data_IF_634995221083
#
_entry.id   IF_634995221083
#
_cell.length_a   1.000
_cell.length_b   1.000
_cell.length_c   1.000
_cell.angle_alpha   90.00
_cell.angle_beta   90.00
_cell.angle_gamma   90.00
#
_symmetry.space_group_name_H-M   'P 1'
#
loop_
_entity.id
_entity.type
_entity.pdbx_description
1 polymer ?
#
# COMPACT_ATOMS: atom_id res chain seq x y z
N UNK A 1 13.54 9.51 14.09
CA UNK A 1 12.95 9.93 12.76
C UNK A 1 13.09 8.85 11.95
N UNK A 2 11.95 7.84 11.60
CA UNK A 2 11.91 6.82 10.69
C UNK A 2 11.49 7.41 9.44
N UNK A 3 12.13 7.01 8.20
CA UNK A 3 11.65 7.30 7.29
C UNK A 3 10.10 6.81 6.84
N UNK A 4 9.27 7.62 6.38
CA UNK A 4 8.43 6.64 5.72
C UNK A 4 8.30 5.41 4.50
N UNK A 5 9.43 5.96 3.99
CA UNK A 5 10.18 4.55 3.18
C UNK A 5 10.31 3.52 4.03
N UNK A 6 11.24 3.40 5.34
CA UNK A 6 11.23 2.12 5.90
C UNK A 6 9.86 1.62 6.30
N UNK A 7 8.90 1.91 6.55
CA UNK A 7 7.76 1.29 7.25
C UNK A 7 6.92 0.81 5.78
N UNK A 8 6.94 0.92 4.55
CA UNK A 8 6.56 0.74 3.50
C UNK A 8 7.52 -0.61 3.09
N UNK A 9 8.73 -0.84 3.18
CA UNK A 9 9.60 -1.71 2.70
C UNK A 9 9.34 -2.95 3.28
N UNK A 10 8.70 -2.81 5.03
CA UNK A 10 8.31 -4.17 5.66
C UNK A 10 6.91 -4.36 4.96
N UNK A 11 5.93 -3.59 5.04
CA UNK A 11 4.66 -4.02 4.22
C UNK A 11 4.74 -4.54 2.81
N UNK A 12 5.49 -4.19 1.76
CA UNK A 12 6.36 -4.65 0.61
C UNK A 12 6.46 -5.74 1.01
N UNK A 13 7.65 -6.17 1.96
CA UNK A 13 7.93 -7.10 2.29
C UNK A 13 7.38 -8.61 2.42
N UNK A 14 6.18 -8.32 3.17
CA UNK A 14 5.17 -9.29 3.59
C UNK A 14 4.15 -9.49 2.21
N UNK A 15 3.97 -8.67 1.62
CA UNK A 15 3.21 -8.57 0.32
C UNK A 15 3.63 -9.63 -0.70
N UNK A 16 5.02 -9.51 -0.37
CA UNK A 16 6.05 -10.47 -1.65
C UNK A 16 6.38 -9.40 -2.61
N UNK A 17 6.32 -8.36 -2.70
CA UNK A 17 6.91 -6.98 -3.33
C UNK A 17 8.22 -6.72 -3.31
N UNK A 18 8.71 -6.15 -4.31
CA UNK A 18 9.84 -5.14 -4.36
C UNK A 18 10.04 -4.31 -3.01
N UNK A 19 10.53 -4.15 -2.27
CA UNK A 19 10.46 -3.76 -0.89
C UNK A 19 11.45 -2.38 -1.28
N UNK A 20 12.54 -2.15 -2.22
CA UNK A 20 13.54 -1.10 -1.89
C UNK A 20 12.49 0.33 -2.50
N UNK A 21 13.36 1.41 -1.90
CA UNK A 21 12.71 2.85 -1.78
C UNK A 21 12.32 3.31 -3.62
N UNK A 22 13.11 3.24 -4.82
CA UNK A 22 13.11 2.96 -5.77
C UNK A 22 11.89 2.46 -6.49
N UNK A 23 11.53 1.17 -5.86
CA UNK A 23 10.55 0.13 -6.16
C UNK A 23 8.92 0.41 -6.04
N UNK A 24 9.49 0.99 -4.67
CA UNK A 24 7.81 1.47 -4.00
C UNK A 24 7.29 2.83 -4.91
N UNK A 25 8.21 3.83 -4.68
CA UNK A 25 7.73 4.90 -5.44
C UNK A 25 7.65 5.22 -7.10
N UNK A 26 7.91 4.16 -7.78
CA UNK A 26 7.64 3.31 -9.24
C UNK A 26 6.26 3.00 -9.08
N UNK A 27 6.09 1.69 -7.73
CA UNK A 27 4.43 1.18 -8.10
C UNK A 27 3.54 1.86 -7.88
N UNK A 28 3.88 2.59 -6.34
CA UNK A 28 3.16 3.94 -6.42
C UNK A 28 2.60 4.93 -7.62
N UNK A 29 3.28 5.68 -8.15
CA UNK A 29 3.41 6.25 -9.46
C UNK A 29 2.97 5.43 -10.54
N UNK A 30 3.07 4.32 -10.26
CA UNK A 30 2.18 3.17 -11.89
C UNK A 30 1.09 2.96 -11.41
N UNK A 31 0.62 2.94 -9.83
CA UNK A 31 -0.42 2.53 -9.66
C UNK A 31 -1.43 3.44 -9.09
N UNK A 32 -1.03 5.19 -9.20
CA UNK A 32 -1.73 5.83 -8.75
C UNK A 32 -2.95 6.54 -9.76
N UNK A 33 -3.82 5.51 -10.14
CA UNK A 33 -5.25 5.70 -10.42
C UNK A 33 -6.50 4.45 -9.64
N UNK A 34 -5.70 4.27 -8.29
CA UNK A 34 -6.98 4.21 -7.35
C UNK A 34 -7.79 5.36 -7.12
N UNK A 35 -8.98 4.76 -7.47
CA UNK A 35 -10.46 5.34 -7.27
C UNK A 35 -10.19 5.85 -5.72
N UNK A 36 -11.06 7.29 -5.60
CA UNK A 36 -11.14 7.56 -3.64
C UNK A 36 -11.84 7.11 -3.52
N UNK A 37 -13.03 6.20 -3.86
CA UNK A 37 -13.88 5.17 -3.23
C UNK A 37 -13.14 3.37 -3.25
N UNK A 38 -12.31 3.60 -3.64
CA UNK A 38 -11.86 2.05 -4.17
C UNK A 38 -10.97 1.70 -2.99
N UNK A 39 -10.99 0.66 -2.10
CA UNK A 39 -10.29 0.20 -1.18
C UNK A 39 -9.50 -0.74 -1.59
N UNK A 40 -8.19 0.04 -1.08
CA UNK A 40 -6.70 -0.67 -1.09
C UNK A 40 -6.76 -2.39 -1.61
N UNK A 41 -7.33 -2.83 -0.79
CA UNK A 41 -7.54 -4.31 -1.02
C UNK A 41 -8.45 -5.11 -1.79
N UNK A 42 -9.15 -4.42 -2.47
CA UNK A 42 -10.31 -4.21 -3.56
C UNK A 42 -9.91 -3.92 -4.71
N UNK A 43 -8.33 -3.40 -4.78
CA UNK A 43 -7.62 -3.06 -6.27
C UNK A 43 -7.06 -4.38 -6.87
N UNK A 44 -7.51 -4.18 -8.60
CA UNK A 44 -7.17 -5.60 -8.95
C UNK A 44 -5.18 -5.64 -9.34
N UNK A 45 -4.62 -4.57 -8.93
CA UNK A 45 -3.49 -5.09 -9.01
C UNK A 45 -2.84 -5.59 -7.90
N UNK A 46 -3.94 -6.44 -6.83
CA UNK A 46 -3.12 -7.31 -5.83
C UNK A 46 -3.66 -8.56 -6.40
N UNK A 47 -2.83 -9.57 -5.86
CA UNK A 47 -3.54 -11.22 -6.31
C UNK A 47 -4.41 -11.27 -4.87
N UNK A 48 -4.78 -12.58 -5.00
CA UNK A 48 -5.71 -12.57 -4.04
C UNK A 48 -5.46 -12.87 -2.39
N UNK A 49 -3.86 -13.13 -2.26
CA UNK A 49 -3.50 -13.53 -1.13
C UNK A 49 -2.87 -12.60 -0.40
N UNK A 50 -2.54 -11.26 -1.44
CA UNK A 50 -2.21 -9.61 -0.92
C UNK A 50 -3.09 -8.80 -0.32
N UNK A 51 -4.20 -9.16 -1.54
CA UNK A 51 -5.94 -8.15 -1.07
C UNK A 51 -6.29 -9.09 -0.01
N UNK A 52 -6.22 -10.58 0.30
CA UNK A 52 -6.61 -10.82 1.56
C UNK A 52 -5.66 -9.89 3.20
N UNK A 53 -4.74 -9.96 2.79
CA UNK A 53 -3.27 -9.33 3.98
C UNK A 53 -4.05 -7.86 4.03
N UNK A 54 -3.94 -7.34 2.93
CA UNK A 54 -4.15 -5.82 2.86
C UNK A 54 -5.73 -5.43 3.52
N UNK A 55 -6.44 -6.06 3.40
CA UNK A 55 -8.29 -6.20 3.80
C UNK A 55 -7.90 -6.14 5.45
N UNK A 56 -6.76 -7.17 5.99
CA UNK A 56 -6.92 -7.29 7.39
C UNK A 56 -6.04 -6.30 7.29
N UNK A 57 -5.05 -5.89 7.19
CA UNK A 57 -4.22 -5.01 7.10
C UNK A 57 -5.35 -2.96 6.87
N UNK A 58 -6.07 -3.44 6.65
CA UNK A 58 -6.89 -1.91 6.39
C UNK A 58 -8.01 -2.07 7.49
N UNK A 59 -8.02 -2.95 8.60
CA UNK A 59 -9.22 -3.09 9.54
C UNK A 59 -8.11 -2.10 11.04
N UNK A 60 -9.06 -1.24 11.34
CA UNK A 60 -8.57 -0.29 12.80
C UNK A 60 -7.48 -0.84 13.61
N UNK A 61 -7.88 -2.67 13.76
CA UNK A 61 -7.02 -2.89 15.00
C UNK A 61 -5.70 -3.83 14.82
N UNK A 62 -5.45 -3.86 13.21
CA UNK A 62 -4.80 -4.43 12.59
C UNK A 62 -3.21 -3.44 12.97
N UNK A 63 -2.00 -4.13 13.32
CA UNK A 63 -0.96 -3.84 13.35
C UNK A 63 -0.40 -2.73 12.30
N UNK A 64 -0.80 -3.24 10.42
CA UNK A 64 -0.16 -2.70 9.68
C UNK A 64 -1.47 -1.50 9.24
N UNK A 65 -2.50 -0.93 9.77
CA UNK A 65 -3.75 -0.12 10.04
C UNK A 65 -2.83 1.26 9.39
N UNK A 66 -1.82 1.51 10.30
CA UNK A 66 -1.35 2.99 9.72
C UNK A 66 -0.43 3.07 8.29
N UNK A 67 -0.01 2.03 7.99
CA UNK A 67 0.85 2.00 6.96
C UNK A 67 -0.05 1.53 5.78
N UNK A 68 -1.09 0.33 5.51
CA UNK A 68 -2.10 0.28 4.41
C UNK A 68 -3.05 1.75 4.50
N UNK A 69 -3.19 2.73 5.00
CA UNK A 69 -3.57 3.55 4.61
C UNK A 69 -3.27 4.63 4.35
N UNK A 70 -1.72 4.90 4.53
CA UNK A 70 -0.59 5.84 4.24
C UNK A 70 -0.51 5.18 2.83
N UNK A 71 -0.03 3.98 2.42
CA UNK A 71 -0.24 3.34 1.17
C UNK A 71 -1.06 4.00 0.09
N UNK A 72 -2.74 3.64 0.94
CA UNK A 72 -3.74 3.70 -0.17
C UNK A 72 -3.92 5.15 -0.55
N UNK A 73 -3.50 5.98 0.76
CA UNK A 73 -3.77 7.56 0.12
C UNK A 73 -2.57 7.48 -0.90
N UNK A 74 -1.27 7.11 -0.18
CA UNK A 74 -0.24 7.72 -1.76
C UNK A 74 -0.75 6.71 -3.13
N UNK A 75 -1.08 5.72 -3.17
CA UNK A 75 -2.05 5.59 -4.29
C UNK A 75 -2.94 6.10 -5.23
N UNK A 76 -3.64 6.95 -4.43
CA UNK A 76 -4.74 7.67 -4.52
C UNK A 76 -3.84 8.93 -5.62
N UNK A 77 -2.73 9.29 -5.41
CA UNK A 77 -1.66 10.44 -6.09
C UNK A 77 -2.27 11.81 -5.02
N UNK A 78 -1.51 12.78 -4.87
CA UNK A 78 -2.12 14.17 -4.66
C UNK A 78 -2.64 14.27 -5.68
N UNK A 79 -3.99 14.39 -5.73
CA UNK A 79 -4.92 15.94 -6.45
C UNK A 79 -4.63 17.02 -6.40
N UNK A 80 -3.13 17.45 -7.34
CA UNK A 80 -2.74 18.77 -7.75
C UNK A 80 -2.73 18.62 -9.10
#
# INVERSE_FOLDING_TARGET
MEKPIHRFHDLFAQLGLPNDAASIEQFIATHASLAADAKLASAPFWNPAQAAFLREACMQDADWAELADQLSVALRGPTA
#
